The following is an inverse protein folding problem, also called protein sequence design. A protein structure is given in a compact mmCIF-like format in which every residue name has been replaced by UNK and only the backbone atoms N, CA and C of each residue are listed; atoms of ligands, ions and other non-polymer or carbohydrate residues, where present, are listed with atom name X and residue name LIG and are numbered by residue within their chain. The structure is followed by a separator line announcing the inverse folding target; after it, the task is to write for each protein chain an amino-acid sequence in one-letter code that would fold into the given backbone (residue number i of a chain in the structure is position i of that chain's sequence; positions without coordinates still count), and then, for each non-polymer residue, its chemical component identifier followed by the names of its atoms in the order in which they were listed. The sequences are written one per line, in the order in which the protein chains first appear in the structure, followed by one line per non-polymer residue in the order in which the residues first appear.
data_IF_912365202201
#
_entry.id   IF_912365202201
#
_cell.length_a   1.000
_cell.length_b   1.000
_cell.length_c   1.000
_cell.angle_alpha   90.00
_cell.angle_beta   90.00
_cell.angle_gamma   90.00
#
_symmetry.space_group_name_H-M   'P 1'
#
loop_
_entity.id
_entity.type
_entity.pdbx_description
1 polymer ?
#
# COMPACT_ATOMS: atom_id res chain seq x y z
N UNK A 1 -20.28 7.66 -3.43
CA UNK A 1 -19.43 7.46 -4.47
C UNK A 1 -18.55 6.43 -3.85
N UNK A 2 -18.24 5.71 -5.13
CA UNK A 2 -17.11 4.92 -5.04
C UNK A 2 -15.74 5.39 -5.10
N UNK A 3 -14.90 4.97 -4.31
CA UNK A 3 -13.47 5.55 -3.71
C UNK A 3 -12.45 4.46 -5.25
N UNK A 4 -12.02 5.54 -5.79
CA UNK A 4 -11.22 5.10 -7.21
C UNK A 4 -9.77 5.36 -7.16
N UNK A 5 -8.89 4.54 -7.07
CA UNK A 5 -7.52 4.93 -7.14
C UNK A 5 -6.98 4.35 -8.76
N UNK A 6 -5.65 4.66 -8.79
CA UNK A 6 -5.65 4.17 -9.84
C UNK A 6 -3.50 4.22 -9.99
N UNK A 7 -2.80 3.39 -10.23
CA UNK A 7 -1.49 3.49 -10.66
C UNK A 7 -1.03 5.20 -11.74
N UNK A 8 0.10 5.46 -11.49
CA UNK A 8 0.45 6.85 -12.26
C UNK A 8 0.19 6.72 -13.89
N UNK A 9 0.34 5.52 -14.41
CA UNK A 9 -0.17 5.11 -15.83
C UNK A 9 -1.54 5.11 -16.04
N UNK A 10 -2.14 5.16 -14.97
CA UNK A 10 -3.51 4.45 -14.85
C UNK A 10 -4.24 3.48 -15.93
N UNK A 11 -3.13 2.55 -16.07
CA UNK A 11 -3.53 1.18 -16.18
C UNK A 11 -3.91 0.01 -15.48
N UNK A 12 -4.00 0.17 -14.51
CA UNK A 12 -4.50 -0.60 -13.09
C UNK A 12 -5.25 0.49 -12.48
N UNK A 13 -6.64 0.57 -11.99
CA UNK A 13 -7.42 1.01 -11.38
C UNK A 13 -7.66 -0.37 -10.02
N UNK A 14 -8.22 0.24 -8.91
CA UNK A 14 -8.35 -0.12 -7.84
C UNK A 14 -9.92 0.72 -7.14
N UNK A 15 -11.16 0.30 -7.37
CA UNK A 15 -12.00 0.59 -6.48
C UNK A 15 -12.60 -0.22 -5.26
N UNK A 16 -12.32 0.84 -4.54
CA UNK A 16 -13.31 0.69 -2.79
C UNK A 16 -14.99 1.21 -2.87
N UNK A 17 -15.91 0.38 -2.00
CA UNK A 17 -16.77 1.14 -1.81
C UNK A 17 -17.02 2.50 -1.02
N UNK A 18 -16.46 2.79 -0.50
CA UNK A 18 -15.76 4.25 0.40
C UNK A 18 -14.64 3.91 0.89
N UNK A 19 -13.98 5.26 0.69
CA UNK A 19 -12.99 5.48 1.60
C UNK A 19 -12.87 4.83 2.69
N UNK A 20 -11.66 4.40 3.38
CA UNK A 20 -11.19 4.25 5.01
C UNK A 20 -10.78 4.97 6.07
N UNK A 21 -12.04 4.98 6.99
CA UNK A 21 -11.63 6.40 7.92
C UNK A 21 -10.51 6.67 8.36
N UNK A 22 -9.39 5.89 8.20
CA UNK A 22 -8.06 6.11 8.61
C UNK A 22 -6.85 5.20 7.37
N UNK A 23 -5.39 5.80 7.79
CA UNK A 23 -4.47 4.87 7.23
C UNK A 23 -3.23 4.47 8.03
N UNK A 24 -2.13 3.93 7.60
CA UNK A 24 -1.26 3.23 8.22
C UNK A 24 -0.09 3.80 7.74
N UNK A 25 1.16 4.40 8.86
CA UNK A 25 2.41 4.50 8.40
C UNK A 25 2.60 3.64 8.64
N UNK A 26 3.93 3.35 7.83
CA UNK A 26 4.93 1.72 7.58
C UNK A 26 6.43 2.40 7.61
N UNK A 27 7.08 2.30 8.32
CA UNK A 27 8.56 3.08 8.65
C UNK A 27 9.57 1.95 8.42
N UNK A 28 9.43 0.66 8.25
CA UNK A 28 10.39 -0.51 7.65
C UNK A 28 11.06 -0.38 6.86
N UNK A 29 12.44 -1.07 6.34
CA UNK A 29 13.34 -0.48 5.37
C UNK A 29 12.50 -0.82 3.95
N UNK A 30 12.10 -1.98 4.11
CA UNK A 30 11.24 -2.28 2.94
C UNK A 30 9.96 -1.59 2.04
N UNK A 31 9.40 -1.37 3.36
CA UNK A 31 8.17 -0.53 3.14
C UNK A 31 8.90 0.74 2.33
N UNK A 32 9.73 1.49 3.21
CA UNK A 32 10.50 2.80 2.38
C UNK A 32 10.92 2.73 0.62
N UNK A 33 11.75 1.26 1.20
CA UNK A 33 12.39 0.76 -0.39
C UNK A 33 11.27 0.37 -1.59
N UNK A 34 10.16 -0.01 -0.98
CA UNK A 34 9.12 -0.42 -2.15
C UNK A 34 8.03 0.50 -2.35
N UNK A 35 7.94 2.03 -1.79
CA UNK A 35 7.13 2.72 -1.67
C UNK A 35 8.11 3.90 -2.29
N UNK A 36 9.01 3.78 -2.16
CA UNK A 36 10.05 5.14 -2.78
C UNK A 36 10.04 6.47 -1.62
N UNK A 37 9.73 6.49 -0.80
CA UNK A 37 9.83 7.42 0.39
C UNK A 37 10.17 6.84 2.09
N UNK A 38 9.64 8.20 2.91
CA UNK A 38 10.29 7.70 4.21
C UNK A 38 9.18 7.02 4.91
N UNK A 39 8.27 6.50 4.46
CA UNK A 39 7.25 5.62 4.67
C UNK A 39 6.81 5.31 3.64
N UNK A 40 5.55 3.94 4.11
CA UNK A 40 4.78 3.50 3.10
C UNK A 40 3.29 4.27 3.85
N UNK A 41 2.23 4.68 2.86
CA UNK A 41 1.14 5.19 3.56
C UNK A 41 0.42 3.73 3.12
N UNK A 42 -0.76 3.06 4.05
CA UNK A 42 -1.53 2.14 3.66
C UNK A 42 -3.08 2.32 3.66
N UNK A 43 -4.42 1.76 3.51
CA UNK A 43 -4.99 0.97 3.85
C UNK A 43 -5.37 0.25 4.56
N UNK A 44 -5.51 -0.08 5.37
CA UNK A 44 -5.65 -1.89 5.45
C UNK A 44 -7.31 -2.43 5.19
N UNK A 45 -7.21 -3.00 4.62
CA UNK A 45 -9.13 -3.32 3.80
C UNK A 45 -9.34 -4.95 3.71
N UNK A 46 -10.33 -5.53 3.80
CA UNK A 46 -10.50 -6.73 3.11
C UNK A 46 -9.95 -6.47 1.76
N UNK A 47 -9.31 -7.92 1.65
CA UNK A 47 -8.95 -8.19 0.13
C UNK A 47 -10.69 -8.47 -0.65
N UNK A 48 -11.39 -8.95 -0.61
CA UNK A 48 -12.55 -8.94 -1.15
C UNK A 48 -13.80 -7.74 -1.34
N UNK A 49 -12.95 -7.07 -0.60
CA UNK A 49 -13.35 -5.15 -0.45
C UNK A 49 -13.24 -4.88 -1.86
N UNK A 50 -11.91 -5.09 -2.00
CA UNK A 50 -11.67 -4.24 -3.13
C UNK A 50 -11.55 -5.02 -4.71
N UNK A 51 -12.20 -3.97 -5.81
CA UNK A 51 -12.53 -4.82 -7.43
C UNK A 51 -11.18 -3.73 -7.90
N UNK A 52 -10.13 -4.82 -8.57
CA UNK A 52 -8.84 -4.52 -9.35
C UNK A 52 -9.16 -5.03 -10.66
N UNK A 53 -9.00 -4.10 -11.56
CA UNK A 53 -8.96 -3.78 -13.07
C UNK A 53 -8.10 -3.61 -13.39
N UNK A 54 -7.34 -4.95 -14.17
CA UNK A 54 -6.22 -4.67 -15.32
C UNK A 54 -6.39 -5.00 -16.15
N UNK A 55 -6.89 -4.52 -17.38
CA UNK A 55 -7.24 -5.16 -18.85
C UNK A 55 -6.04 -5.43 -19.28
N UNK A 56 -4.76 -4.30 -19.26
CA UNK A 56 -3.47 -4.96 -19.76
C UNK A 56 -2.75 -5.78 -19.10
N UNK A 57 -3.26 -6.37 -17.83
CA UNK A 57 -2.30 -7.59 -17.42
C UNK A 57 -0.94 -6.75 -17.07
N UNK A 58 -1.03 -5.48 -16.72
CA UNK A 58 0.29 -4.91 -16.08
C UNK A 58 0.68 -4.87 -14.46
N UNK A 59 -0.13 -5.74 -13.88
CA UNK A 59 0.21 -6.10 -12.78
C UNK A 59 0.77 -7.17 -12.40
N UNK A 60 2.17 -6.70 -11.38
CA UNK A 60 3.23 -7.66 -11.38
C UNK A 60 3.02 -8.36 -9.66
N UNK A 61 3.50 -9.22 -9.70
CA UNK A 61 3.88 -9.90 -8.07
C UNK A 61 5.19 -9.88 -7.81
N UNK A 62 6.08 -9.17 -6.16
CA UNK A 62 7.28 -8.94 -5.70
C UNK A 62 7.05 -10.15 -5.14
N UNK A 63 8.14 -10.99 -4.88
CA UNK A 63 7.84 -12.20 -3.23
C UNK A 63 8.92 -11.47 -2.59
N UNK A 64 8.66 -10.87 -1.54
CA UNK A 64 9.64 -9.91 -0.72
C UNK A 64 10.00 -10.52 0.93
N UNK A 65 10.85 -11.67 0.58
CA UNK A 65 11.62 -12.65 1.45
C UNK A 65 11.91 -12.00 3.12
N UNK A 66 12.32 -10.72 2.73
CA UNK A 66 13.42 -10.34 3.70
C UNK A 66 13.20 -9.38 4.64
N UNK A 67 11.71 -9.80 5.23
CA UNK A 67 10.67 -8.99 5.97
C UNK A 67 11.03 -8.70 7.43
N UNK A 68 10.91 -7.58 8.34
CA UNK A 68 11.39 -7.72 9.90
C UNK A 68 10.75 -8.19 10.19
N UNK A 69 9.25 -8.57 9.91
CA UNK A 69 8.27 -9.73 10.37
C UNK A 69 8.18 -11.06 10.20
N UNK A 70 9.26 -11.25 9.68
CA UNK A 70 9.68 -13.03 9.09
C UNK A 70 8.49 -13.21 8.45
N UNK A 71 8.09 -12.63 7.95
CA UNK A 71 7.03 -12.88 7.05
C UNK A 71 7.23 -12.77 5.22
N UNK A 72 7.18 -13.64 4.15
CA UNK A 72 7.52 -13.85 3.00
C UNK A 72 6.21 -13.21 2.50
N UNK A 73 6.14 -11.77 1.93
CA UNK A 73 4.89 -11.01 1.61
C UNK A 73 5.30 -10.86 -0.17
N UNK A 74 3.87 -10.80 -0.33
CA UNK A 74 3.44 -10.58 -2.06
C UNK A 74 2.90 -9.17 -2.23
N UNK A 75 4.15 -8.69 -3.04
CA UNK A 75 4.05 -6.85 -3.04
C UNK A 75 3.11 -6.94 -4.76
N UNK A 76 2.04 -6.43 -4.80
CA UNK A 76 1.78 -6.04 -6.27
C UNK A 76 1.71 -4.59 -6.70
N UNK A 77 2.31 -4.72 -7.60
CA UNK A 77 2.89 -3.82 -8.33
C UNK A 77 2.23 -3.25 -10.04
N UNK A 78 2.81 -1.87 -10.29
CA UNK A 78 2.47 -1.81 -12.04
C UNK A 78 3.70 -2.10 -12.67
N UNK A 79 3.34 -2.93 -13.65
CA UNK A 79 5.20 -3.19 -14.58
C UNK A 79 5.30 -2.29 -15.43
N UNK A 80 4.42 -1.45 -15.69
CA UNK A 80 4.44 -0.35 -16.58
C UNK A 80 4.75 1.56 -15.98
N UNK A 81 4.80 1.49 -14.79
CA UNK A 81 5.07 3.16 -13.97
C UNK A 81 5.83 2.53 -12.72
N UNK A 82 5.75 1.13 -12.32
CA UNK A 82 6.41 0.98 -11.34
C UNK A 82 5.51 1.47 -9.83
N UNK A 83 4.33 2.01 -9.97
CA UNK A 83 3.47 2.24 -8.71
C UNK A 83 3.47 0.88 -7.88
N UNK A 84 3.19 1.03 -6.71
CA UNK A 84 2.89 0.19 -5.69
C UNK A 84 1.31 0.24 -5.71
N UNK A 85 0.89 -0.79 -5.79
CA UNK A 85 -0.69 -1.21 -5.40
C UNK A 85 -1.02 -1.84 -4.34
N UNK A 86 -0.78 -2.79 -3.72
CA UNK A 86 -1.13 -3.38 -2.33
C UNK A 86 -0.34 -4.43 -2.01
N UNK A 87 -0.16 -4.71 -0.82
CA UNK A 87 0.65 -5.94 0.01
C UNK A 87 -0.51 -6.94 0.50
N UNK A 88 0.14 -8.26 0.34
CA UNK A 88 -1.06 -9.56 1.10
C UNK A 88 0.32 -10.02 1.44
N UNK A 89 -0.17 -10.34 3.19
CA UNK A 89 1.17 -11.06 4.08
C UNK A 89 0.67 -12.20 4.86
N UNK A 90 0.94 -12.99 4.46
CA UNK A 90 0.64 -14.64 5.82
C UNK A 90 -0.05 -14.16 7.41
N UNK A 91 0.89 -13.18 7.73
CA UNK A 91 0.32 -12.88 9.08
C UNK A 91 -1.13 -11.43 9.32
N UNK A 92 -1.52 -11.42 8.26
CA UNK A 92 -2.89 -11.01 8.24
C UNK A 92 -3.56 -11.84 6.83
N UNK A 93 -4.01 -12.87 6.83
CA UNK A 93 -4.76 -13.41 5.82
C UNK A 93 -6.16 -12.76 5.23
N UNK A 94 -6.67 -12.60 4.09
CA UNK A 94 -7.68 -12.10 3.65
C UNK A 94 -7.82 -10.38 3.97
N UNK A 95 -6.76 -10.21 4.10
CA UNK A 95 -6.82 -8.12 4.18
C UNK A 95 -5.46 -7.87 3.37
N UNK A 96 -5.46 -6.92 2.81
CA UNK A 96 -4.56 -6.02 2.14
C UNK A 96 -3.88 -4.98 2.65
N UNK A 97 -2.77 -4.26 2.39
CA UNK A 97 -2.18 -3.28 2.62
C UNK A 97 -2.34 -2.40 1.67
N UNK A 98 -3.55 -1.79 1.21
CA UNK A 98 -3.66 -1.27 -0.06
C UNK A 98 -3.10 0.16 -0.30
N UNK A 99 -2.03 0.41 -0.80
CA UNK A 99 -1.46 1.86 -0.96
C UNK A 99 -2.13 2.95 -1.34
N UNK A 100 -2.46 3.80 -0.15
CA UNK A 100 -3.31 5.40 0.01
C UNK A 100 -3.15 6.22 -0.99
N UNK A 101 -1.85 6.30 -1.54
CA UNK A 101 -1.55 7.22 -2.66
C UNK A 101 -2.10 7.17 -3.91
N UNK A 102 -2.10 5.86 -4.07
CA UNK A 102 -2.81 5.02 -5.16
C UNK A 102 -4.17 6.10 -5.91
N UNK A 103 -4.86 6.90 -4.35
CA UNK A 103 -6.00 7.78 -4.57
C UNK A 103 -5.91 9.15 -4.51
N UNK A 104 -6.48 10.30 -5.22
CA UNK A 104 -6.42 11.64 -4.94
C UNK A 104 -6.56 12.02 -3.58
N UNK A 105 -7.23 12.12 -2.76
CA UNK A 105 -7.47 12.03 -1.37
C UNK A 105 -6.88 11.08 0.02
N UNK A 106 -6.15 10.91 0.54
CA UNK A 106 -6.04 9.95 1.45
C UNK A 106 -6.49 10.51 3.06
N UNK A 107 -7.15 9.33 3.91
CA UNK A 107 -7.70 9.39 5.13
C UNK A 107 -6.52 9.85 6.13
N UNK A 108 -6.34 10.91 7.41
CA UNK A 108 -5.15 11.18 7.98
C UNK A 108 -4.19 9.39 8.81
N UNK A 109 -3.59 9.04 9.06
CA UNK A 109 -3.16 8.49 9.39
C UNK A 109 -3.47 8.12 10.98
N UNK A 110 -3.65 6.99 11.45
CA UNK A 110 -4.25 6.69 13.18
C UNK A 110 -2.99 5.96 13.41
N UNK A 111 -2.12 5.74 12.89
CA UNK A 111 -1.43 4.48 13.24
C UNK A 111 0.23 4.74 12.66
N UNK A 112 1.54 4.62 13.27
CA UNK A 112 2.77 4.38 12.31
C UNK A 112 3.24 3.02 13.20
N UNK A 113 3.82 2.79 12.48
CA UNK A 113 4.56 1.20 12.78
C UNK A 113 5.93 1.46 12.19
N UNK A 114 6.81 0.69 13.14
CA UNK A 114 8.34 0.99 13.12
C UNK A 114 8.85 2.04 13.18
N UNK A 115 8.42 3.19 14.24
CA UNK A 115 8.77 4.30 14.00
C UNK A 115 10.25 4.08 14.93
N UNK A 116 10.57 3.38 14.84
CA UNK A 116 12.23 3.09 15.25
C UNK A 116 12.91 3.67 14.14
N UNK A 117 12.44 3.54 12.95
CA UNK A 117 13.27 3.48 11.40
C UNK A 117 12.82 4.98 10.68
N UNK A 118 11.81 6.34 11.49
CA UNK A 118 11.40 7.16 11.50
C UNK A 118 12.94 8.09 11.20
N UNK A 119 12.91 8.77 9.80
CA UNK A 119 14.08 9.58 9.89
C UNK A 119 14.13 10.82 10.63
N UNK A 120 15.16 11.12 12.06
CA UNK A 120 15.20 12.20 13.19
C UNK A 120 14.44 13.29 12.73
N UNK A 121 15.16 13.65 11.33
CA UNK A 121 14.85 14.99 10.74
C UNK A 121 13.11 15.51 9.69
N UNK A 122 12.43 14.28 9.83
CA UNK A 122 11.18 14.37 9.40
C UNK A 122 10.23 14.31 10.47
N UNK A 123 9.30 14.91 10.82
CA UNK A 123 8.06 14.97 11.93
C UNK A 123 6.84 14.59 10.70
N UNK A 124 6.24 13.62 11.43
CA UNK A 124 4.67 13.58 11.15
C UNK A 124 3.86 13.85 12.16
N UNK A 125 3.21 14.41 11.53
CA UNK A 125 1.43 14.74 12.80
C UNK A 125 0.63 14.07 12.65
N UNK A 126 -0.03 12.65 13.33
CA UNK A 126 -0.92 12.16 13.25
C UNK A 126 -2.60 13.43 13.84
#
# INVERSE_FOLDING_TARGET
MPYIGQCNCASVRITLPQQPANSVLCHCTNCRKAGGGLFSVNYLVDENSMTVEDPNGAKKVYQDPNTRSGHKISRHFCSHCGSPLYTLTPGKPGKAFLKAPLFESIAPPSLAVFEEKQEAWAKVHL
#
